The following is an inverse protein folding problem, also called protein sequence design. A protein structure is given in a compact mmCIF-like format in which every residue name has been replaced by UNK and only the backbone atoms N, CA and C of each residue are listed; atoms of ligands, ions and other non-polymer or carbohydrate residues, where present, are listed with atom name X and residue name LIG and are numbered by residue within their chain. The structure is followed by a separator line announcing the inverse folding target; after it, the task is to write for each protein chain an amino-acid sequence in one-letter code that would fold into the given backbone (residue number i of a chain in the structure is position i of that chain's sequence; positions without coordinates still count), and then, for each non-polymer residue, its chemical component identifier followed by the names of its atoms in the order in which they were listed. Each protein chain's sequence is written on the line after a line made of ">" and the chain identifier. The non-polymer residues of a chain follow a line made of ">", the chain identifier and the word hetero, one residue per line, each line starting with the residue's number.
data_IF_183741544132
#
_entry.id   IF_183741544132
#
_cell.length_a   1.000
_cell.length_b   1.000
_cell.length_c   1.000
_cell.angle_alpha   90.00
_cell.angle_beta   90.00
_cell.angle_gamma   90.00
#
_symmetry.space_group_name_H-M   'P 1'
#
loop_
_entity.id
_entity.type
_entity.pdbx_description
1 polymer ?
#
# COMPACT_ATOMS: atom_id res chain seq x y z
N UNK A 1 13.08 1.34 -1.24
CA UNK A 1 13.69 0.31 -1.37
C UNK A 1 13.68 -0.78 -0.44
N UNK A 2 14.28 0.00 0.86
CA UNK A 2 14.21 -0.85 2.07
C UNK A 2 13.50 -1.86 3.04
N UNK A 3 12.27 -1.58 2.61
CA UNK A 3 11.24 -2.17 2.94
C UNK A 3 10.81 -3.52 2.55
N UNK A 4 11.28 -3.46 1.20
CA UNK A 4 10.85 -4.33 0.31
C UNK A 4 11.75 -5.19 0.30
N UNK A 5 13.17 -5.44 0.64
CA UNK A 5 14.28 -6.13 1.21
C UNK A 5 14.13 -6.81 2.37
N UNK A 6 12.89 -6.62 3.15
CA UNK A 6 12.90 -7.20 4.49
C UNK A 6 12.19 -8.80 4.38
N UNK A 7 12.31 -9.71 5.23
CA UNK A 7 12.05 -11.11 5.00
C UNK A 7 10.29 -10.72 5.13
N UNK A 8 9.97 -11.73 4.21
CA UNK A 8 8.39 -11.71 3.99
C UNK A 8 7.95 -11.58 5.52
N UNK A 9 8.35 -12.17 6.27
CA UNK A 9 7.36 -12.19 7.73
C UNK A 9 7.23 -11.09 8.27
N UNK A 10 8.03 -10.17 8.57
CA UNK A 10 7.88 -8.65 8.51
C UNK A 10 6.77 -7.97 8.01
N UNK A 11 7.05 -7.72 6.67
CA UNK A 11 6.28 -7.66 5.81
C UNK A 11 4.95 -7.77 5.69
N UNK A 12 4.79 -9.17 6.20
CA UNK A 12 3.23 -9.61 6.64
C UNK A 12 2.44 -8.97 7.37
N UNK A 13 3.03 -8.46 8.44
CA UNK A 13 2.92 -7.77 9.97
C UNK A 13 1.79 -6.69 8.91
N UNK A 14 1.85 -6.11 7.76
CA UNK A 14 1.56 -4.71 7.10
C UNK A 14 0.57 -5.39 5.85
N UNK A 15 0.34 -6.43 5.87
CA UNK A 15 -0.51 -7.10 4.71
C UNK A 15 -1.86 -6.47 5.01
N UNK A 16 -2.19 -5.95 3.90
CA UNK A 16 -4.00 -5.33 3.47
C UNK A 16 -4.38 -6.04 2.00
N UNK A 17 -5.58 -6.40 2.47
CA UNK A 17 -6.56 -6.31 0.55
C UNK A 17 -5.96 -4.94 -0.82
N UNK A 18 -6.34 -5.90 -1.17
CA UNK A 18 -6.22 -4.68 -2.80
C UNK A 18 -7.23 -3.35 -2.19
N UNK A 19 -6.41 -1.96 -2.10
CA UNK A 19 -7.05 -0.99 -2.29
C UNK A 19 -6.99 -0.79 -0.77
N UNK A 20 -6.13 -1.28 0.50
CA UNK A 20 -5.74 -0.42 1.43
C UNK A 20 -4.88 -0.03 1.62
N UNK A 21 -4.32 0.72 2.95
CA UNK A 21 -3.01 1.18 3.15
C UNK A 21 -2.15 0.38 3.44
N UNK A 22 -1.23 0.24 3.57
CA UNK A 22 -0.03 -1.23 3.53
C UNK A 22 0.61 -2.02 2.21
N UNK A 23 1.22 -2.96 3.02
CA UNK A 23 1.60 -3.85 1.64
C UNK A 23 0.71 -4.92 1.09
N UNK A 24 1.13 -4.99 -0.44
CA UNK A 24 0.19 -6.00 -0.79
C UNK A 24 1.49 -7.44 -1.56
N UNK A 25 1.47 -8.55 -1.05
CA UNK A 25 3.04 -9.79 -1.62
C UNK A 25 2.52 -10.19 -2.87
N UNK A 26 3.55 -10.95 -3.66
CA UNK A 26 3.09 -11.47 -4.54
C UNK A 26 2.18 -12.27 -4.96
N UNK A 27 1.75 -12.40 -5.92
CA UNK A 27 0.57 -13.35 -6.46
C UNK A 27 -1.00 -12.80 -5.54
N UNK A 28 -1.14 -11.38 -4.91
CA UNK A 28 -2.11 -11.09 -4.17
C UNK A 28 -3.22 -10.48 -5.67
N UNK A 29 -2.27 -9.42 -6.18
CA UNK A 29 -3.18 -8.70 -7.34
C UNK A 29 -2.57 -9.72 -8.90
N UNK A 30 -4.13 -9.43 -9.64
CA UNK A 30 -4.25 -9.67 -10.40
C UNK A 30 -4.67 -8.27 -11.71
N UNK A 31 -3.75 -7.23 -11.80
CA UNK A 31 -4.12 -6.19 -12.01
C UNK A 31 -4.69 -5.92 -13.71
N UNK A 32 -3.99 -6.76 -14.89
CA UNK A 32 -4.73 -6.91 -16.19
C UNK A 32 -6.43 -7.32 -16.02
N UNK A 33 -7.06 -8.20 -15.22
CA UNK A 33 -8.03 -7.73 -15.02
C UNK A 33 -9.36 -6.38 -14.91
N UNK A 34 -8.44 -5.44 -14.08
CA UNK A 34 -9.00 -4.33 -14.28
C UNK A 34 -9.14 -4.06 -15.39
N UNK A 35 -8.38 -3.82 -16.44
CA UNK A 35 -8.35 -3.74 -17.67
C UNK A 35 -8.71 -4.24 -18.86
N UNK A 36 -9.97 -5.20 -18.35
CA UNK A 36 -10.80 -6.49 -19.18
C UNK A 36 -9.56 -7.26 -20.00
N UNK A 37 -7.85 -7.59 -19.21
CA UNK A 37 -7.30 -8.61 -20.03
C UNK A 37 -7.18 -9.65 -18.89
N UNK A 38 -7.27 -10.98 -18.83
CA UNK A 38 -7.24 -12.14 -18.24
C UNK A 38 -5.72 -12.54 -17.90
N UNK A 39 -5.23 -12.35 -17.15
CA UNK A 39 -3.63 -12.23 -16.76
C UNK A 39 -3.56 -13.03 -15.38
N UNK A 40 -2.13 -14.56 -15.27
CA UNK A 40 -2.16 -14.96 -13.74
C UNK A 40 -1.47 -13.65 -12.94
N UNK A 41 -1.90 -14.17 -11.57
CA UNK A 41 -1.79 -12.79 -10.40
C UNK A 41 -0.17 -12.34 -11.06
N UNK A 42 -0.05 -10.94 -10.34
CA UNK A 42 1.09 -10.27 -10.60
C UNK A 42 1.96 -10.73 -9.69
N UNK A 43 3.68 -10.89 -10.38
CA UNK A 43 4.34 -11.08 -9.39
C UNK A 43 5.04 -9.97 -8.51
N UNK A 44 4.67 -8.91 -8.82
CA UNK A 44 4.98 -7.82 -7.99
C UNK A 44 4.32 -7.96 -6.38
N UNK A 45 5.26 -6.73 -6.00
CA UNK A 45 4.39 -6.46 -4.07
C UNK A 45 4.48 -5.16 -4.87
N UNK A 46 3.76 -4.76 -3.76
CA UNK A 46 3.65 -3.33 -3.50
C UNK A 46 3.37 -2.93 -1.93
N UNK A 47 3.64 -1.68 -1.67
CA UNK A 47 3.46 -0.77 -0.62
C UNK A 47 2.42 0.73 -0.78
N UNK A 48 1.33 0.37 -0.50
CA UNK A 48 0.83 1.83 -0.69
C UNK A 48 0.20 2.56 0.66
N UNK A 49 0.40 3.70 0.09
CA UNK A 49 -0.07 5.24 1.19
C UNK A 49 -1.19 5.81 0.12
N UNK A 50 -2.27 6.09 1.58
CA UNK A 50 -3.13 7.66 0.67
C UNK A 50 -2.86 9.06 1.34
N UNK A 51 -3.13 9.61 0.57
CA UNK A 51 -3.19 11.16 1.13
C UNK A 51 -3.81 10.93 2.59
N UNK A 52 -3.51 11.63 2.74
CA UNK A 52 -3.54 12.41 4.79
C UNK A 52 -4.31 13.56 4.48
N UNK A 53 -4.70 14.51 3.66
CA UNK A 53 -5.77 15.92 3.68
C UNK A 53 -7.01 15.50 3.41
N UNK A 54 -7.78 14.81 4.60
CA UNK A 54 -9.12 14.55 4.94
C UNK A 54 -10.23 15.90 4.00
N UNK A 55 -11.45 15.61 3.26
CA UNK A 55 -11.67 16.28 2.48
C UNK A 55 -12.92 16.80 3.95
N UNK A 56 -13.00 16.37 4.88
CA UNK A 56 -14.18 16.81 5.75
C UNK A 56 -15.33 16.25 5.65
N UNK A 57 -15.92 15.15 4.77
CA UNK A 57 -17.03 14.41 4.11
C UNK A 57 -16.75 13.35 5.11
N UNK A 58 -17.13 12.68 6.37
CA UNK A 58 -17.10 11.27 6.92
C UNK A 58 -16.92 10.13 6.48
N UNK A 59 -17.84 10.45 5.35
CA UNK A 59 -18.57 8.93 4.55
C UNK A 59 -17.48 9.01 3.09
N UNK A 60 -17.01 10.27 2.90
CA UNK A 60 -15.51 10.18 1.83
C UNK A 60 -14.33 9.58 2.02
N UNK A 61 -13.99 10.72 3.56
CA UNK A 61 -12.83 10.36 4.52
C UNK A 61 -12.63 8.53 4.69
N UNK A 62 -13.52 7.88 5.37
CA UNK A 62 -14.19 6.58 5.76
C UNK A 62 -12.71 5.82 4.56
N UNK A 63 -13.41 6.31 3.34
CA UNK A 63 -13.07 5.16 2.21
C UNK A 63 -11.71 5.98 1.50
N UNK A 64 -11.33 6.80 1.54
CA UNK A 64 -10.34 7.77 0.46
C UNK A 64 -8.90 7.58 1.48
N UNK A 65 -9.25 8.22 2.91
CA UNK A 65 -8.53 8.75 3.62
C UNK A 65 -8.56 8.75 4.59
N UNK A 66 -8.84 6.78 4.81
CA UNK A 66 -8.35 5.60 5.21
C UNK A 66 -7.01 6.21 6.11
N UNK A 67 -6.43 5.76 7.49
CA UNK A 67 -4.94 6.37 8.00
C UNK A 67 -4.08 5.21 7.64
N UNK A 68 -2.64 5.94 7.38
CA UNK A 68 -1.81 5.52 6.23
C UNK A 68 -1.18 3.94 7.71
N UNK A 69 -0.46 3.13 7.14
CA UNK A 69 0.55 2.68 8.11
C UNK A 69 2.07 2.84 7.83
N UNK A 70 3.16 2.65 8.78
CA UNK A 70 4.20 3.12 8.74
C UNK A 70 4.90 1.69 9.36
N UNK A 71 5.71 1.59 8.11
CA UNK A 71 6.82 0.37 8.90
C UNK A 71 8.04 0.73 9.48
N UNK A 72 7.61 0.08 10.81
CA UNK A 72 8.64 0.53 11.94
C UNK A 72 10.41 0.58 12.00
N UNK A 73 10.56 -0.58 10.70
CA UNK A 73 11.96 -1.04 10.54
C UNK A 73 12.12 0.13 9.31
N UNK A 74 11.45 0.70 8.79
CA UNK A 74 12.05 1.84 8.24
C UNK A 74 11.30 2.94 7.99
N UNK A 75 11.89 3.56 9.64
CA UNK A 75 10.93 5.23 9.83
C UNK A 75 11.15 6.37 8.92
N UNK A 76 12.36 6.15 8.19
CA UNK A 76 13.18 7.04 7.29
C UNK A 76 11.94 7.35 6.09
N UNK A 77 11.09 6.43 6.05
CA UNK A 77 9.89 6.21 4.19
C UNK A 77 9.04 7.30 4.86
N UNK A 78 8.80 7.43 6.11
CA UNK A 78 7.69 8.47 5.94
C UNK A 78 7.92 9.99 5.25
N UNK A 79 9.29 10.43 5.96
CA UNK A 79 10.14 11.50 6.21
C UNK A 79 10.20 11.53 4.40
N UNK A 80 10.66 10.30 3.73
CA UNK A 80 11.09 10.85 2.06
C UNK A 80 9.80 11.18 1.48
N UNK A 81 8.95 10.02 1.81
CA UNK A 81 7.51 10.56 1.31
C UNK A 81 7.00 11.99 1.24
N UNK A 82 7.19 12.28 2.43
CA UNK A 82 6.73 13.89 2.72
C UNK A 82 7.53 14.78 1.80
N UNK A 83 8.42 14.84 1.44
CA UNK A 83 9.37 15.23 0.54
C UNK A 83 9.10 15.61 -0.58
N UNK A 84 8.73 14.36 -0.83
CA UNK A 84 8.12 13.93 -2.86
C UNK A 84 7.27 14.13 -2.75
N UNK A 85 6.56 15.39 -2.62
CA UNK A 85 4.94 15.90 -2.61
C UNK A 85 5.41 17.26 -4.09
#
# INVERSE_FOLDING_TARGET
>A
REFFALPDTVKSGYSVPVAGHGWIGPGAEANGYAEGTETPPDLKESFSLGAETATGDPDVDAIWFAPNVWPQEVPSLHAVVDEYT
#
